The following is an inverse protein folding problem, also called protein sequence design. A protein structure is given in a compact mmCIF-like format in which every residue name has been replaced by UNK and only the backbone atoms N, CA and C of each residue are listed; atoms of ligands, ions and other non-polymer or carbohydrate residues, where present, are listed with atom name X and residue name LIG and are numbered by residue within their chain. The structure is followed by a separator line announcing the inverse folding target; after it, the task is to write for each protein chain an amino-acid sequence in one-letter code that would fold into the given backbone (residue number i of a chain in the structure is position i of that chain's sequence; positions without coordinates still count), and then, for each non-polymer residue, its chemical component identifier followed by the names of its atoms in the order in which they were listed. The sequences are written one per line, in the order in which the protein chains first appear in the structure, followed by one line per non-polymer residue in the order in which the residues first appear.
data_IF_828020271842
#
_entry.id   IF_828020271842
#
_cell.length_a   1.000
_cell.length_b   1.000
_cell.length_c   1.000
_cell.angle_alpha   90.00
_cell.angle_beta   90.00
_cell.angle_gamma   90.00
#
_symmetry.space_group_name_H-M   'P 1'
#
loop_
_entity.id
_entity.type
_entity.pdbx_description
1 polymer ?
#
# COMPACT_ATOMS: atom_id res chain seq x y z
N UNK A 1 -2.17 -73.91 -36.03
CA UNK A 1 -2.41 -72.81 -36.00
C UNK A 1 -3.24 -72.19 -35.61
N UNK A 2 -2.25 -71.36 -34.83
CA UNK A 2 -2.64 -69.62 -34.14
C UNK A 2 -2.66 -68.46 -34.75
N UNK A 3 -3.30 -67.41 -34.96
CA UNK A 3 -3.19 -66.16 -35.75
C UNK A 3 -2.34 -65.22 -35.04
N UNK A 4 -1.66 -64.62 -35.10
CA UNK A 4 -0.91 -63.44 -34.25
C UNK A 4 -1.60 -62.41 -34.55
N UNK A 5 -1.68 -61.28 -33.78
CA UNK A 5 -2.53 -60.27 -33.67
C UNK A 5 -1.39 -58.98 -33.39
N UNK A 6 -1.03 -57.95 -34.63
CA UNK A 6 -0.01 -56.90 -34.29
C UNK A 6 -0.84 -56.02 -33.30
N UNK A 7 0.43 -56.08 -31.83
CA UNK A 7 0.40 -54.79 -31.08
C UNK A 7 0.03 -53.56 -31.24
N UNK A 8 -0.92 -52.82 -31.72
CA UNK A 8 -0.70 -51.40 -31.89
C UNK A 8 -0.06 -50.61 -30.96
N UNK A 9 1.02 -50.15 -30.69
CA UNK A 9 1.55 -48.81 -30.05
C UNK A 9 0.78 -47.60 -30.51
N UNK A 10 -0.03 -47.37 -29.53
CA UNK A 10 -0.92 -45.88 -29.33
C UNK A 10 0.79 -44.87 -28.62
N UNK A 11 0.96 -44.09 -29.66
CA UNK A 11 2.04 -42.99 -28.91
C UNK A 11 0.98 -42.08 -28.63
N UNK A 12 0.63 -42.01 -27.18
CA UNK A 12 0.03 -40.81 -26.59
C UNK A 12 1.28 -39.18 -26.14
N UNK A 13 0.50 -38.62 -27.71
CA UNK A 13 1.40 -37.39 -27.89
C UNK A 13 1.46 -36.15 -26.53
N UNK A 14 2.53 -36.04 -25.85
CA UNK A 14 2.18 -35.64 -24.67
C UNK A 14 2.06 -33.92 -25.49
N UNK A 15 0.81 -33.03 -25.29
CA UNK A 15 0.43 -31.75 -25.53
C UNK A 15 1.45 -30.96 -24.70
N UNK A 16 2.48 -30.23 -25.27
CA UNK A 16 3.71 -28.96 -24.84
C UNK A 16 2.12 -28.03 -25.14
N UNK A 17 1.33 -27.84 -23.54
CA UNK A 17 0.52 -26.74 -23.22
C UNK A 17 1.79 -25.45 -23.43
N UNK A 18 1.36 -24.76 -24.41
CA UNK A 18 1.91 -23.26 -24.29
C UNK A 18 1.57 -22.78 -23.00
N UNK A 19 2.61 -21.59 -22.83
CA UNK A 19 2.13 -20.99 -21.89
C UNK A 19 0.93 -20.27 -22.42
N UNK A 20 -0.41 -19.53 -21.02
CA UNK A 20 -0.79 -18.18 -21.53
C UNK A 20 -0.22 -17.34 -22.18
N UNK A 21 -0.33 -16.95 -22.97
CA UNK A 21 -0.80 -15.57 -23.75
C UNK A 21 -1.26 -14.27 -22.97
N UNK A 22 -0.53 -13.44 -22.81
CA UNK A 22 -0.92 -12.44 -22.03
C UNK A 22 -2.25 -11.94 -22.85
N UNK A 23 -3.74 -11.64 -22.12
CA UNK A 23 -5.00 -11.61 -22.68
C UNK A 23 -4.75 -10.57 -23.70
N UNK A 24 -5.78 -10.50 -24.55
CA UNK A 24 -5.83 -9.69 -26.01
C UNK A 24 -6.13 -8.26 -25.36
N UNK A 25 -5.40 -7.44 -25.37
CA UNK A 25 -5.92 -5.87 -25.06
C UNK A 25 -6.81 -5.50 -25.54
N UNK A 26 -8.02 -5.39 -25.60
CA UNK A 26 -8.91 -4.72 -26.19
C UNK A 26 -8.89 -3.56 -27.01
N UNK A 27 -8.13 -3.10 -28.03
CA UNK A 27 -7.92 -2.23 -28.34
C UNK A 27 -8.77 -1.39 -28.73
N UNK A 28 -9.73 -1.19 -28.84
CA UNK A 28 -11.34 -0.37 -29.11
C UNK A 28 -11.35 -0.02 -27.41
N UNK A 29 -10.89 -0.05 -26.12
CA UNK A 29 -10.89 0.58 -25.06
C UNK A 29 -9.95 1.71 -24.96
N UNK A 30 -10.60 3.14 -25.13
CA UNK A 30 -9.19 4.14 -24.87
C UNK A 30 -9.00 4.43 -24.12
N UNK A 31 -9.43 3.34 -23.02
CA UNK A 31 -8.70 3.26 -21.21
C UNK A 31 -8.25 2.19 -21.25
N UNK A 32 -7.42 1.24 -21.90
CA UNK A 32 -7.23 -0.16 -21.27
C UNK A 32 -5.38 0.51 -21.26
N UNK A 33 -5.10 -0.43 -20.14
CA UNK A 33 -3.64 -0.60 -19.81
C UNK A 33 -3.30 -1.32 -21.02
N UNK A 34 -2.05 -0.22 -21.55
CA UNK A 34 -1.05 -0.50 -22.69
C UNK A 34 0.66 -0.93 -21.95
N UNK A 35 1.02 -1.53 -21.36
CA UNK A 35 2.14 -2.17 -21.22
C UNK A 35 3.66 -1.47 -22.35
N UNK A 36 4.68 -1.18 -21.62
CA UNK A 36 5.59 -0.64 -22.61
C UNK A 36 5.98 -2.11 -23.26
N UNK A 37 6.91 -2.31 -24.43
CA UNK A 37 7.40 -3.07 -24.93
C UNK A 37 9.17 -3.45 -24.70
N UNK A 38 9.40 -2.34 -23.73
CA UNK A 38 10.75 -1.93 -23.20
C UNK A 38 10.90 -3.00 -22.20
N UNK A 39 11.96 -3.86 -22.34
CA UNK A 39 12.43 -5.37 -21.85
C UNK A 39 13.29 -4.46 -20.15
N UNK A 40 12.88 -5.13 -19.30
CA UNK A 40 13.91 -5.23 -17.98
C UNK A 40 14.97 -4.85 -18.11
N UNK A 41 15.30 -4.25 -17.10
CA UNK A 41 17.10 -3.78 -17.54
C UNK A 41 17.97 -5.65 -17.27
N UNK A 42 19.19 -5.55 -17.23
CA UNK A 42 19.73 -7.01 -17.12
C UNK A 42 20.04 -7.56 -15.70
N UNK A 43 20.30 -6.38 -14.91
CA UNK A 43 20.41 -5.95 -13.51
C UNK A 43 19.09 -6.43 -12.64
N UNK A 44 18.67 -7.16 -12.31
CA UNK A 44 17.36 -7.46 -11.12
C UNK A 44 17.98 -6.95 -9.65
N UNK A 45 17.65 -6.39 -9.35
CA UNK A 45 17.43 -5.77 -7.65
C UNK A 45 16.87 -6.68 -7.29
N UNK A 46 17.30 -7.17 -6.01
CA UNK A 46 17.04 -8.50 -4.84
C UNK A 46 15.80 -7.97 -4.44
N UNK A 47 14.65 -8.78 -4.35
CA UNK A 47 13.44 -8.68 -3.81
C UNK A 47 12.30 -7.39 -4.35
N UNK A 48 12.88 -7.69 -6.18
CA UNK A 48 12.13 -6.29 -6.50
C UNK A 48 11.19 -7.04 -7.85
N UNK A 49 10.27 -6.40 -8.20
CA UNK A 49 9.59 -6.95 -9.56
C UNK A 49 9.84 -5.79 -10.87
N UNK A 50 10.51 -6.04 -11.73
CA UNK A 50 10.07 -5.11 -12.81
C UNK A 50 8.68 -4.71 -12.90
N UNK A 51 8.22 -3.67 -13.44
CA UNK A 51 7.07 -3.23 -13.67
C UNK A 51 7.38 -2.13 -14.78
N UNK A 52 6.86 -2.92 -16.08
CA UNK A 52 7.04 -2.31 -17.66
C UNK A 52 6.71 -1.13 -17.62
N UNK A 53 6.37 -0.40 -17.24
CA UNK A 53 5.55 1.22 -17.63
C UNK A 53 4.39 1.14 -18.40
N UNK A 54 4.29 2.25 -18.89
CA UNK A 54 3.09 1.64 -20.31
C UNK A 54 2.00 3.03 -20.15
N UNK A 55 1.04 2.95 -20.75
CA UNK A 55 -0.49 3.94 -20.04
C UNK A 55 -1.28 3.03 -19.94
N UNK A 56 -2.17 4.06 -19.00
CA UNK A 56 -3.26 3.45 -17.97
C UNK A 56 -3.96 4.87 -17.96
N UNK A 57 -5.22 4.41 -17.23
CA UNK A 57 -5.97 5.06 -16.86
C UNK A 57 -5.82 5.58 -15.11
N UNK A 58 -5.43 6.85 -14.82
CA UNK A 58 -5.22 6.27 -13.49
C UNK A 58 -6.52 7.68 -12.82
N UNK A 59 -6.92 7.09 -11.29
CA UNK A 59 -7.75 7.51 -10.81
C UNK A 59 -9.33 6.66 -10.94
N UNK A 60 -10.54 7.46 -10.40
CA UNK A 60 -11.80 7.22 -11.03
C UNK A 60 -12.71 7.95 -10.83
N UNK A 61 -14.48 7.91 -11.61
CA UNK A 61 -15.21 8.98 -11.68
C UNK A 61 -16.12 8.59 -10.45
N UNK A 62 -15.81 7.70 -9.48
CA UNK A 62 -16.64 7.44 -8.44
C UNK A 62 -16.94 8.02 -7.12
N UNK A 63 -15.63 8.44 -6.71
CA UNK A 63 -15.14 9.19 -5.65
C UNK A 63 -14.45 10.44 -5.95
N UNK A 64 -15.10 11.65 -5.23
CA UNK A 64 -14.31 13.31 -5.67
C UNK A 64 -13.18 13.49 -5.78
N UNK A 65 -12.04 12.37 -4.40
CA UNK A 65 -10.88 12.77 -4.16
C UNK A 65 -10.27 11.67 -5.46
N UNK A 66 -10.85 11.12 -6.29
CA UNK A 66 -10.32 10.09 -7.37
C UNK A 66 -10.40 10.87 -8.43
N UNK A 67 -11.37 12.03 -9.16
CA UNK A 67 -11.62 12.72 -10.08
C UNK A 67 -10.65 13.52 -10.52
N UNK A 68 -10.47 13.61 -11.97
CA UNK A 68 -11.02 12.93 -12.78
C UNK A 68 -10.45 11.45 -12.75
N UNK A 69 -10.96 10.61 -13.75
CA UNK A 69 -9.91 9.64 -14.38
C UNK A 69 -9.24 10.30 -15.07
N UNK A 70 -7.90 9.90 -15.36
CA UNK A 70 -7.25 10.74 -16.48
C UNK A 70 -5.92 9.52 -17.09
N UNK A 71 -5.88 10.12 -18.71
CA UNK A 71 -4.20 9.31 -19.13
C UNK A 71 -3.42 9.58 -18.50
N UNK A 72 -2.62 8.68 -17.74
CA UNK A 72 -0.92 8.39 -17.34
C UNK A 72 -0.04 7.61 -17.82
N UNK A 73 1.21 8.10 -18.14
CA UNK A 73 2.18 7.61 -19.22
C UNK A 73 3.28 7.37 -18.07
N UNK A 74 3.53 5.85 -18.14
CA UNK A 74 5.14 5.78 -16.83
C UNK A 74 6.00 5.13 -17.64
N UNK A 75 6.89 5.12 -17.67
CA UNK A 75 8.88 4.66 -18.26
C UNK A 75 8.46 3.47 -17.08
N UNK A 76 9.47 2.60 -17.26
CA UNK A 76 9.32 1.46 -16.33
C UNK A 76 9.80 1.47 -15.03
N UNK A 77 9.87 1.07 -14.18
CA UNK A 77 10.73 0.48 -13.32
C UNK A 77 11.24 -0.66 -12.22
N UNK A 78 11.65 -0.44 -11.11
CA UNK A 78 11.33 -1.57 -10.22
C UNK A 78 10.97 -1.61 -8.98
N UNK A 79 10.22 -2.19 -8.54
CA UNK A 79 9.25 -2.23 -7.15
C UNK A 79 9.63 -3.06 -6.46
N UNK A 80 9.56 -2.71 -5.18
CA UNK A 80 9.43 -3.95 -3.89
C UNK A 80 8.14 -5.38 -3.95
N UNK A 81 8.46 -6.49 -3.95
CA UNK A 81 7.23 -7.41 -3.85
C UNK A 81 6.61 -7.13 -2.67
N UNK A 82 6.83 -6.54 -1.87
CA UNK A 82 5.85 -6.70 -0.37
C UNK A 82 6.42 -5.11 -0.27
N UNK A 83 5.42 -4.25 1.32
CA UNK A 83 5.71 -3.56 1.92
C UNK A 83 7.26 -3.48 2.02
N UNK A 84 7.60 -2.67 2.71
CA UNK A 84 9.31 -2.86 3.67
C UNK A 84 9.26 -3.87 5.03
N UNK A 85 9.52 -4.87 5.21
CA UNK A 85 9.18 -5.27 6.61
C UNK A 85 10.13 -4.91 7.63
N UNK A 86 9.50 -5.30 8.77
CA UNK A 86 10.34 -5.15 10.18
C UNK A 86 11.82 -5.80 10.05
N UNK A 87 11.72 -6.72 9.62
CA UNK A 87 13.50 -7.33 9.94
C UNK A 87 14.21 -5.97 8.56
N UNK A 88 13.86 -6.00 7.83
CA UNK A 88 14.58 -4.77 6.63
C UNK A 88 14.85 -3.91 7.48
N UNK A 89 14.04 -2.89 8.26
CA UNK A 89 13.65 -2.01 8.58
C UNK A 89 15.04 -1.79 10.05
N UNK A 90 14.72 -2.93 10.30
CA UNK A 90 15.69 -2.90 11.24
C UNK A 90 17.24 -3.12 11.10
N UNK A 91 17.63 -4.01 10.02
CA UNK A 91 18.78 -3.92 9.37
C UNK A 91 19.44 -2.64 9.23
N UNK A 92 18.05 -1.60 8.38
CA UNK A 92 18.54 0.13 8.36
C UNK A 92 19.37 0.76 9.56
N UNK A 93 18.47 0.56 10.80
CA UNK A 93 18.79 1.06 11.70
C UNK A 93 19.82 0.22 12.51
N UNK A 94 20.37 -0.50 12.77
CA UNK A 94 21.08 -1.24 13.13
C UNK A 94 22.32 -0.82 12.15
N UNK A 95 22.24 -0.72 10.69
CA UNK A 95 23.65 -0.24 10.62
C UNK A 95 24.39 1.40 10.11
N UNK A 96 22.39 2.24 10.61
CA UNK A 96 22.91 3.56 10.60
C UNK A 96 22.90 4.59 12.21
N UNK A 97 22.48 3.76 12.96
CA UNK A 97 21.78 4.25 14.54
C UNK A 97 20.74 4.92 14.09
N UNK A 98 19.67 4.59 12.97
CA UNK A 98 18.69 5.96 12.69
C UNK A 98 17.66 5.63 13.84
N UNK A 99 17.30 6.99 14.49
CA UNK A 99 16.10 6.97 15.57
C UNK A 99 15.19 7.37 14.95
N UNK A 100 13.55 6.83 14.68
CA UNK A 100 12.92 7.44 13.96
C UNK A 100 11.42 8.34 14.66
N UNK A 101 11.09 8.85 14.30
CA UNK A 101 9.78 10.22 15.08
C UNK A 101 9.18 9.74 16.03
N UNK A 102 8.89 8.39 16.09
CA UNK A 102 7.74 7.90 17.05
C UNK A 102 8.66 7.65 17.86
N UNK A 103 10.25 7.35 18.35
CA UNK A 103 11.35 7.22 19.32
C UNK A 103 12.00 8.53 19.93
N UNK A 104 11.34 9.92 19.39
CA UNK A 104 11.93 11.33 19.41
C UNK A 104 10.65 11.34 20.21
N UNK A 105 11.16 12.41 21.17
CA UNK A 105 10.27 13.29 22.33
C UNK A 105 9.98 14.42 21.28
N UNK A 106 8.27 14.90 21.55
CA UNK A 106 8.18 16.19 20.92
C UNK A 106 8.27 16.65 21.43
N UNK A 107 8.89 18.05 20.72
CA UNK A 107 9.20 19.93 21.68
C UNK A 107 7.60 20.40 21.28
N UNK A 108 7.58 20.92 22.08
CA UNK A 108 6.39 22.15 22.53
C UNK A 108 6.63 22.90 20.63
N UNK A 109 7.61 23.40 20.63
CA UNK A 109 7.55 24.11 19.13
C UNK A 109 6.88 22.87 17.98
N UNK A 110 6.84 21.79 17.91
CA UNK A 110 6.70 21.24 16.82
C UNK A 110 4.63 21.00 17.03
N UNK A 111 4.10 21.84 17.97
CA UNK A 111 2.92 21.61 18.04
C UNK A 111 2.29 23.20 17.83
N UNK A 112 1.20 23.47 16.88
CA UNK A 112 -0.06 24.42 16.55
C UNK A 112 0.53 25.25 17.98
N UNK A 113 0.48 26.72 17.82
CA UNK A 113 0.73 27.87 18.50
C UNK A 113 -0.07 27.92 19.64
N UNK A 114 -1.70 27.80 19.07
CA UNK A 114 -2.64 27.51 19.78
C UNK A 114 -2.97 26.61 21.25
N UNK A 115 -1.91 25.39 20.96
CA UNK A 115 -1.96 24.27 21.47
C UNK A 115 -0.69 24.48 22.88
N UNK A 116 -0.04 24.89 22.01
CA UNK A 116 1.32 24.90 23.27
C UNK A 116 1.02 25.35 24.49
N UNK A 117 0.66 26.41 24.46
CA UNK A 117 -0.34 26.62 25.93
C UNK A 117 -0.57 25.56 26.81
N UNK A 118 -0.86 24.61 26.16
CA UNK A 118 -1.89 23.65 26.90
C UNK A 118 -0.98 22.44 27.31
N UNK A 119 0.24 22.35 26.95
CA UNK A 119 0.71 21.16 26.45
C UNK A 119 1.53 20.97 28.01
N UNK A 120 1.79 19.95 28.50
CA UNK A 120 2.88 20.22 29.63
C UNK A 120 3.70 18.82 29.11
N UNK A 121 4.67 18.80 29.62
CA UNK A 121 5.87 17.76 29.49
C UNK A 121 5.73 16.11 29.45
N UNK A 122 4.67 15.91 30.41
CA UNK A 122 3.96 14.61 30.02
C UNK A 122 3.60 14.37 29.39
N UNK A 123 3.01 15.17 28.29
CA UNK A 123 2.44 15.08 27.11
C UNK A 123 2.89 14.75 26.23
N UNK A 124 4.33 15.32 26.03
CA UNK A 124 5.50 15.56 25.17
C UNK A 124 6.29 13.98 25.73
N UNK A 125 5.64 12.95 24.83
CA UNK A 125 6.79 11.53 25.16
C UNK A 125 6.51 11.20 23.77
N UNK A 126 7.55 10.05 23.54
CA UNK A 126 7.48 9.43 22.37
C UNK A 126 6.72 8.82 21.89
N UNK A 127 5.79 8.11 20.96
CA UNK A 127 4.89 7.57 20.68
C UNK A 127 4.31 7.58 19.31
N UNK A 128 3.17 6.54 18.91
CA UNK A 128 2.36 6.86 17.91
C UNK A 128 0.96 6.52 17.58
N UNK A 129 0.48 7.04 16.26
CA UNK A 129 -1.02 6.92 16.61
C UNK A 129 -1.46 5.87 16.27
N UNK A 130 -2.08 5.79 17.20
CA UNK A 130 -2.79 3.81 17.47
C UNK A 130 -4.16 3.81 17.83
N UNK A 131 -4.35 2.58 16.53
CA UNK A 131 -6.14 2.11 16.93
C UNK A 131 -6.24 1.00 17.58
N UNK A 132 -7.48 1.36 18.01
CA UNK A 132 -7.51 0.74 19.63
C UNK A 132 -9.15 0.64 19.47
N UNK A 133 -9.72 -1.03 19.42
CA UNK A 133 -10.71 -1.09 19.28
C UNK A 133 -11.54 -0.80 20.16
N UNK A 134 -13.36 -0.28 19.69
CA UNK A 134 -14.03 -0.02 21.23
C UNK A 134 -14.94 -0.99 21.83
N UNK A 135 -14.95 -1.16 22.75
CA UNK A 135 -15.66 -2.27 23.56
C UNK A 135 -17.06 -2.34 22.83
N UNK A 136 -17.47 -1.58 22.14
CA UNK A 136 -18.73 -1.52 21.60
C UNK A 136 -18.78 -0.47 20.45
N UNK A 137 -20.27 -1.08 19.39
CA UNK A 137 -19.80 -0.37 18.67
C UNK A 137 -20.41 1.01 18.83
N UNK A 138 -19.95 2.26 17.57
CA UNK A 138 -19.77 3.59 17.92
C UNK A 138 -20.42 4.10 16.65
N UNK A 139 -20.62 5.18 16.70
CA UNK A 139 -20.93 6.31 15.84
C UNK A 139 -19.32 6.33 14.95
N UNK A 140 -19.60 6.42 13.37
CA UNK A 140 -18.42 6.53 12.53
C UNK A 140 -18.28 8.33 12.57
N UNK A 141 -18.58 8.94 12.99
CA UNK A 141 -18.09 10.41 12.81
C UNK A 141 -17.59 10.97 13.73
N UNK A 142 -16.95 9.89 14.50
CA UNK A 142 -15.77 10.86 15.45
C UNK A 142 -14.96 9.77 15.57
N UNK A 143 -14.19 10.03 14.89
CA UNK A 143 -12.64 9.16 15.02
C UNK A 143 -11.25 8.89 15.97
N UNK A 144 -11.51 9.99 16.70
CA UNK A 144 -11.00 10.01 18.24
C UNK A 144 -11.47 8.90 19.09
N UNK A 145 -12.72 8.34 18.43
CA UNK A 145 -13.05 6.87 19.54
C UNK A 145 -12.12 5.88 19.72
N UNK A 146 -11.53 5.67 18.27
CA UNK A 146 -10.66 4.53 18.48
C UNK A 146 -9.30 4.60 17.86
N UNK A 147 -8.90 6.17 17.60
CA UNK A 147 -7.54 6.28 17.33
C UNK A 147 -6.70 7.36 19.03
N UNK A 148 -5.91 6.82 19.55
CA UNK A 148 -4.90 7.45 20.63
C UNK A 148 -3.89 7.63 19.98
N UNK A 149 -3.19 8.73 20.57
CA UNK A 149 -1.66 8.79 20.88
C UNK A 149 -1.05 7.99 22.05
N UNK A 150 -0.48 6.97 21.16
CA UNK A 150 0.11 5.78 22.50
C UNK A 150 1.51 5.65 22.58
N UNK A 151 1.74 6.63 23.99
CA UNK A 151 2.85 6.51 24.27
C UNK A 151 3.94 5.47 24.43
N UNK A 152 5.21 5.57 23.79
CA UNK A 152 5.79 4.21 23.69
C UNK A 152 5.57 3.77 22.62
N UNK A 153 4.48 3.50 21.88
CA UNK A 153 4.47 2.78 20.51
C UNK A 153 5.41 3.28 19.25
N UNK A 154 5.78 2.78 18.80
CA UNK A 154 7.08 2.66 17.38
C UNK A 154 7.00 1.64 16.54
N UNK A 155 7.79 1.78 15.75
CA UNK A 155 8.24 0.69 14.96
C UNK A 155 8.96 -0.74 15.28
N UNK A 156 9.37 -0.78 16.62
CA UNK A 156 9.64 -2.01 17.87
C UNK A 156 8.84 -2.47 18.38
N UNK A 157 7.46 -1.50 18.45
CA UNK A 157 6.55 -1.71 19.24
C UNK A 157 5.58 -1.28 18.91
N UNK A 158 4.99 -1.73 17.63
CA UNK A 158 3.45 -0.88 16.97
C UNK A 158 2.40 -0.96 17.85
N UNK A 159 2.43 -2.31 18.26
CA UNK A 159 0.83 -2.56 19.42
C UNK A 159 1.37 -1.37 21.02
N UNK A 160 2.25 -0.46 20.68
CA UNK A 160 2.22 -0.12 22.44
C UNK A 160 3.19 -0.91 22.95
N UNK A 161 3.75 -0.44 24.29
CA UNK A 161 5.20 -1.60 25.13
C UNK A 161 4.11 -2.45 25.79
N UNK A 162 2.84 -3.21 25.55
CA UNK A 162 2.18 -3.84 26.16
C UNK A 162 1.45 -5.02 24.87
N UNK A 163 2.17 -4.27 23.61
CA UNK A 163 1.64 -5.44 22.63
C UNK A 163 2.63 -6.58 22.23
N UNK A 164 2.00 -7.72 21.46
CA UNK A 164 2.94 -8.34 21.13
C UNK A 164 4.23 -7.82 19.98
N UNK A 165 6.13 -8.14 20.31
CA UNK A 165 6.76 -7.98 19.12
C UNK A 165 5.99 -8.48 17.79
N UNK A 166 6.47 -7.47 17.31
CA UNK A 166 6.78 -7.80 15.58
C UNK A 166 7.21 -8.68 15.00
N UNK A 167 7.04 -9.43 14.46
CA UNK A 167 7.76 -10.29 13.38
C UNK A 167 8.99 -9.85 12.36
N UNK A 168 9.97 -10.21 11.76
CA UNK A 168 10.74 -9.66 11.29
C UNK A 168 9.90 -9.63 9.30
N UNK A 169 9.06 -10.30 9.42
CA UNK A 169 8.47 -10.45 8.25
C UNK A 169 6.78 -10.08 7.91
N UNK A 170 6.42 -9.27 9.44
CA UNK A 170 5.26 -7.96 9.37
C UNK A 170 6.01 -6.93 8.12
N UNK A 171 4.95 -6.11 7.81
CA UNK A 171 5.52 -4.46 7.29
C UNK A 171 5.81 -3.78 8.34
N UNK A 172 6.83 -3.04 8.75
CA UNK A 172 6.88 -2.21 9.34
C UNK A 172 6.16 -0.92 9.10
N UNK A 173 5.42 -0.48 10.87
CA UNK A 173 4.75 0.22 10.55
C UNK A 173 5.35 1.19 11.81
N UNK A 174 4.70 2.04 12.11
CA UNK A 174 4.51 3.74 12.99
C UNK A 174 5.61 4.12 12.82
N UNK A 175 6.11 4.07 11.02
CA UNK A 175 6.85 5.62 10.83
C UNK A 175 6.54 6.26 9.75
N UNK A 176 6.47 7.65 10.03
CA UNK A 176 6.73 8.60 8.98
C UNK A 176 7.07 9.00 7.87
N UNK A 177 6.64 10.14 7.09
CA UNK A 177 7.31 10.25 5.62
C UNK A 177 8.62 10.14 5.75
N UNK A 178 9.28 10.74 6.76
CA UNK A 178 10.83 11.25 6.47
C UNK A 178 11.61 9.48 6.41
N UNK A 179 11.24 9.14 7.89
CA UNK A 179 11.27 7.95 8.39
C UNK A 179 11.68 6.77 7.20
N UNK A 180 10.52 6.67 6.67
CA UNK A 180 10.31 6.18 5.13
C UNK A 180 11.15 6.64 3.68
N UNK A 181 11.27 7.57 3.69
CA UNK A 181 12.66 8.35 2.67
C UNK A 181 13.68 8.34 3.58
N UNK A 182 14.19 7.96 4.14
CA UNK A 182 15.74 7.97 4.81
C UNK A 182 16.07 6.42 4.52
N UNK A 183 14.92 5.74 4.77
CA UNK A 183 14.84 3.86 4.91
C UNK A 183 15.18 3.82 3.17
N UNK A 184 14.67 4.46 2.17
CA UNK A 184 14.49 4.61 0.95
C UNK A 184 15.63 4.62 0.58
N UNK A 185 16.87 5.98 1.00
CA UNK A 185 17.64 6.09 0.31
C UNK A 185 19.15 5.67 0.98
N UNK A 186 18.52 5.11 2.22
CA UNK A 186 19.58 4.07 2.54
C UNK A 186 20.27 2.64 1.90
N UNK A 187 18.85 2.29 1.32
CA UNK A 187 18.44 1.26 0.37
C UNK A 187 18.87 1.91 -1.06
N UNK A 188 19.30 2.80 -1.33
CA UNK A 188 19.62 3.17 -2.96
C UNK A 188 18.50 3.01 -3.84
N UNK A 189 17.23 3.31 -3.12
CA UNK A 189 15.98 3.62 -3.82
C UNK A 189 15.07 4.67 -3.14
N UNK A 190 13.75 4.94 -3.74
CA UNK A 190 13.15 6.07 -3.53
C UNK A 190 11.57 5.38 -3.07
N UNK A 191 10.65 6.23 -2.53
CA UNK A 191 9.04 5.95 -2.32
C UNK A 191 8.63 6.23 -3.84
N UNK A 192 7.66 5.72 -4.43
CA UNK A 192 6.86 5.63 -5.56
C UNK A 192 5.95 7.03 -5.43
N UNK A 193 6.53 7.39 -6.92
CA UNK A 193 4.88 8.67 -7.00
C UNK A 193 3.54 7.39 -6.78
N UNK A 194 2.85 8.69 -6.61
CA UNK A 194 1.13 8.12 -6.75
C UNK A 194 0.85 7.12 -7.78
N UNK A 195 1.31 8.05 -9.13
CA UNK A 195 0.93 7.19 -10.20
C UNK A 195 1.60 6.27 -10.71
N UNK A 196 2.79 5.54 -9.72
CA UNK A 196 3.62 4.36 -10.31
C UNK A 196 3.10 3.70 -9.18
N UNK A 197 3.03 4.17 -7.93
CA UNK A 197 2.17 3.21 -6.99
C UNK A 197 0.38 2.52 -7.67
N UNK A 198 0.15 3.15 -8.40
CA UNK A 198 -1.37 3.08 -8.93
C UNK A 198 -1.39 1.83 -10.32
N UNK A 199 -0.69 2.50 -11.37
CA UNK A 199 0.12 1.53 -12.37
C UNK A 199 0.51 0.24 -11.53
N UNK A 200 1.70 0.41 -11.03
CA UNK A 200 1.72 -1.04 -9.90
C UNK A 200 0.80 -2.05 -9.23
N UNK A 201 -0.34 -1.31 -8.88
CA UNK A 201 -0.92 -2.32 -8.12
C UNK A 201 -2.29 -2.57 -8.75
N UNK A 202 -2.42 -1.86 -10.30
CA UNK A 202 -3.80 -2.75 -10.90
C UNK A 202 -3.25 -4.03 -11.99
N UNK A 203 -1.53 -3.85 -11.72
CA UNK A 203 -1.24 -5.44 -12.52
C UNK A 203 -1.38 -6.02 -14.00
N UNK A 204 -1.53 -4.23 -14.56
CA UNK A 204 -1.67 -5.06 -15.63
C UNK A 204 -3.39 -4.95 -15.99
N UNK A 205 -4.11 -4.84 -15.18
CA UNK A 205 -5.56 -4.35 -15.11
C UNK A 205 -6.28 -3.52 -15.51
N UNK A 206 -7.11 -3.45 -16.49
CA UNK A 206 -7.84 -1.90 -16.83
C UNK A 206 -9.25 -1.59 -16.23
N UNK A 207 -9.43 -0.50 -15.36
CA UNK A 207 -11.01 -0.66 -14.62
C UNK A 207 -11.49 -1.41 -13.81
N UNK A 208 -10.79 -2.01 -13.13
CA UNK A 208 -11.14 -3.20 -12.09
C UNK A 208 -11.18 -2.33 -10.93
N UNK A 209 -12.03 -3.42 -10.34
CA UNK A 209 -12.22 -2.30 -8.58
C UNK A 209 -11.63 -2.71 -7.57
N UNK A 210 -11.01 -4.12 -7.68
CA UNK A 210 -9.66 -4.68 -6.93
C UNK A 210 -8.31 -5.17 -8.09
N UNK A 211 -7.79 -4.91 -7.36
CA UNK A 211 -5.84 -5.36 -8.07
C UNK A 211 -5.58 -6.56 -8.65
N UNK A 212 -7.29 -7.78 -8.36
CA UNK A 212 -6.98 -8.63 -8.65
C UNK A 212 -8.11 -9.24 -9.99
N UNK A 213 -9.69 -8.19 -10.14
CA UNK A 213 -10.81 -8.18 -10.35
C UNK A 213 -11.72 -7.49 -10.09
N UNK A 214 -13.02 -7.70 -10.43
CA UNK A 214 -14.13 -7.19 -9.98
C UNK A 214 -14.66 -7.84 -8.70
N UNK A 215 -14.63 -8.91 -8.26
CA UNK A 215 -15.21 -9.60 -7.16
C UNK A 215 -14.54 -9.72 -6.08
N UNK A 216 -14.76 -9.00 -4.79
CA UNK A 216 -14.23 -9.70 -3.43
C UNK A 216 -13.44 -10.23 -3.43
N UNK A 217 -14.27 -11.40 -3.26
CA UNK A 217 -13.62 -12.78 -2.58
C UNK A 217 -14.01 -13.26 -3.81
N UNK A 218 -13.04 -14.07 -4.90
CA UNK A 218 -13.11 -14.78 -6.19
C UNK A 218 -13.18 -16.15 -4.96
N UNK A 219 -14.21 -17.06 -5.38
CA UNK A 219 -14.11 -18.83 -5.06
C UNK A 219 -14.53 -18.62 -3.46
N UNK A 220 -14.94 -17.49 -3.05
CA UNK A 220 -15.01 -17.37 -1.40
C UNK A 220 -13.87 -17.18 -1.04
N UNK A 221 -12.88 -17.10 -1.14
CA UNK A 221 -11.20 -16.59 -0.51
C UNK A 221 -11.19 -15.38 -0.87
N UNK A 222 -10.44 -14.64 0.71
CA UNK A 222 -10.22 -13.47 1.00
C UNK A 222 -8.98 -13.01 0.16
N UNK A 223 -8.20 -12.17 -0.67
CA UNK A 223 -7.48 -11.45 -1.41
C UNK A 223 -6.89 -10.68 -0.95
N UNK A 224 -7.17 -10.28 0.67
CA UNK A 224 -6.37 -8.89 1.27
C UNK A 224 -6.60 -8.89 2.96
N UNK A 225 -5.71 -8.19 3.51
CA UNK A 225 -6.10 -8.30 5.00
C UNK A 225 -6.60 -6.80 5.13
N UNK A 226 -7.91 -7.34 5.66
CA UNK A 226 -8.88 -6.10 6.03
C UNK A 226 -9.56 -5.91 7.21
N UNK A 227 -10.37 -5.25 7.54
CA UNK A 227 -11.12 -5.58 8.95
C UNK A 227 -12.56 -6.41 8.30
N UNK A 228 -13.05 -7.25 9.22
CA UNK A 228 -15.02 -7.91 8.69
C UNK A 228 -15.01 -7.82 10.18
N UNK A 229 -16.53 -7.25 10.31
CA UNK A 229 -17.31 -7.48 10.88
C UNK A 229 -17.30 -6.11 11.82
N UNK A 230 -17.79 -5.75 12.84
CA UNK A 230 -18.40 -4.72 13.03
C UNK A 230 -16.85 -3.59 14.03
N UNK A 231 -16.65 -2.63 12.69
CA UNK A 231 -15.86 -1.55 12.62
C UNK A 231 -16.46 -0.94 14.19
N UNK A 232 -15.57 0.07 14.40
CA UNK A 232 -14.30 -0.33 15.11
C UNK A 232 -14.16 -1.20 16.24
N UNK A 233 -15.13 -2.39 16.17
CA UNK A 233 -15.54 -3.25 17.94
C UNK A 233 -15.06 -4.42 17.63
N UNK A 234 -15.12 -5.08 16.52
CA UNK A 234 -14.78 -6.40 16.75
C UNK A 234 -14.52 -6.90 15.67
N UNK A 235 -13.07 -7.01 15.20
CA UNK A 235 -12.56 -7.58 13.66
C UNK A 235 -13.02 -9.38 13.99
N UNK A 236 -13.73 -9.97 13.23
CA UNK A 236 -14.09 -11.24 12.95
C UNK A 236 -12.58 -12.09 12.54
N UNK A 237 -11.55 -11.35 11.99
CA UNK A 237 -10.66 -11.88 10.98
C UNK A 237 -10.58 -13.34 10.44
N UNK A 238 -11.69 -13.00 9.25
CA UNK A 238 -12.22 -13.91 8.73
C UNK A 238 -11.20 -14.21 7.30
N UNK A 239 -10.43 -13.02 6.70
CA UNK A 239 -8.87 -13.59 6.24
C UNK A 239 -7.94 -13.96 7.15
N UNK A 240 -7.92 -14.45 8.60
CA UNK A 240 -6.98 -15.30 9.10
C UNK A 240 -5.86 -14.35 9.84
N UNK A 241 -6.20 -13.29 10.02
CA UNK A 241 -5.23 -11.53 10.54
C UNK A 241 -6.40 -10.44 11.36
N UNK A 242 -6.45 -10.44 12.97
CA UNK A 242 -6.50 -9.92 13.66
C UNK A 242 -6.61 -8.11 13.03
N UNK A 243 -5.09 -8.90 12.57
CA UNK A 243 -3.77 -6.82 12.74
C UNK A 243 -3.20 -7.53 11.47
N UNK A 244 -1.89 -6.85 11.68
CA UNK A 244 -1.06 -6.68 10.56
C UNK A 244 -0.69 -8.48 10.31
N UNK A 245 -0.92 -8.73 8.52
CA UNK A 245 0.10 -9.83 8.06
C UNK A 245 1.21 -9.54 7.70
N UNK A 246 1.84 -11.03 7.82
CA UNK A 246 3.45 -11.38 7.20
C UNK A 246 2.77 -10.75 5.71
N UNK A 247 4.20 -9.97 5.50
CA UNK A 247 3.88 -9.93 3.79
C UNK A 247 3.96 -10.83 3.29
N UNK A 248 3.08 -11.49 1.80
CA UNK A 248 3.01 -12.45 1.44
C UNK A 248 2.07 -13.35 1.75
N UNK A 249 1.85 -12.95 2.53
CA UNK A 249 0.16 -13.69 3.19
C UNK A 249 -0.94 -14.28 2.25
N UNK A 250 -0.98 -13.20 1.01
CA UNK A 250 -2.10 -13.03 -0.16
C UNK A 250 -1.48 -13.28 -1.62
N UNK A 251 -2.28 -13.72 -3.04
CA UNK A 251 -1.59 -14.10 -3.58
C UNK A 251 -1.40 -12.34 -4.56
N UNK A 252 -0.20 -12.47 -5.16
CA UNK A 252 0.52 -11.45 -5.77
C UNK A 252 -0.40 -11.06 -6.71
N UNK A 253 -0.35 -9.77 -7.55
CA UNK A 253 -1.12 -9.36 -8.56
C UNK A 253 -0.27 -9.46 -10.00
N UNK A 254 -0.92 -9.15 -10.85
CA UNK A 254 -0.62 -9.65 -12.65
C UNK A 254 1.42 -9.22 -12.53
N UNK A 255 1.85 -8.56 -11.82
CA UNK A 255 3.20 -7.82 -11.84
C UNK A 255 4.08 -8.61 -10.82
N UNK A 256 3.54 -9.51 -10.21
CA UNK A 256 3.81 -10.51 -8.79
C UNK A 256 4.50 -9.24 -7.37
N UNK A 257 3.50 -8.86 -7.49
CA UNK A 257 3.27 -7.55 -6.05
C UNK A 257 2.09 -8.03 -5.23
N UNK A 258 2.59 -8.37 -4.02
CA UNK A 258 2.07 -8.93 -3.09
C UNK A 258 1.42 -7.63 -2.01
N UNK A 259 0.51 -7.78 -1.40
CA UNK A 259 -0.49 -6.73 -0.61
C UNK A 259 -0.89 -5.52 -1.21
N UNK A 260 -0.53 -5.26 -2.20
CA UNK A 260 -1.15 -3.74 -3.01
C UNK A 260 -2.77 -3.47 -2.55
N UNK A 261 -3.21 -3.90 -1.74
CA UNK A 261 -4.84 -4.44 -0.89
C UNK A 261 -4.30 -4.55 0.74
N UNK A 262 -5.35 -3.71 1.06
CA UNK A 262 -5.50 -4.01 2.55
C UNK A 262 -3.75 -4.10 3.39
N UNK A 263 -3.92 -4.91 4.21
CA UNK A 263 -2.46 -5.04 5.31
C UNK A 263 -2.35 -3.67 6.03
N UNK A 264 -1.24 -2.85 5.05
CA UNK A 264 -0.65 -1.70 5.71
C UNK A 264 -0.82 -0.36 4.64
N UNK A 265 -1.24 0.77 4.69
CA UNK A 265 -1.34 1.99 4.03
C UNK A 265 0.37 2.24 3.63
N UNK A 266 0.08 2.60 2.62
CA UNK A 266 1.49 2.86 1.98
C UNK A 266 2.10 4.33 1.47
N UNK A 267 3.39 5.03 2.16
CA UNK A 267 3.44 6.34 1.51
C UNK A 267 3.75 6.41 0.23
N UNK A 268 3.21 7.57 -0.41
CA UNK A 268 4.17 7.73 -1.84
C UNK A 268 4.89 9.02 -1.74
N UNK A 269 5.52 9.55 -2.53
CA UNK A 269 6.36 10.80 -2.73
C UNK A 269 5.49 11.85 -3.04
N UNK A 270 4.63 11.62 -3.39
CA UNK A 270 3.56 12.37 -3.74
C UNK A 270 2.69 14.17 -2.88
N UNK A 271 2.92 14.98 -2.87
CA UNK A 271 1.96 15.91 -2.54
C UNK A 271 0.46 15.51 -2.49
N UNK A 272 -0.35 15.96 -1.34
CA UNK A 272 -1.73 15.77 -2.28
C UNK A 272 -2.11 17.40 -2.27
N UNK A 273 -2.89 17.56 -3.33
CA UNK A 273 -3.43 18.94 -3.34
C UNK A 273 -5.08 18.35 -4.07
N UNK A 274 -6.50 19.11 -4.12
CA UNK A 274 -7.57 18.99 -4.15
C UNK A 274 -7.25 19.76 -5.57
N UNK A 275 -8.08 18.19 -6.77
CA UNK A 275 -8.52 18.74 -7.87
C UNK A 275 -7.56 18.71 -8.77
N UNK A 276 -5.47 17.83 -8.09
CA UNK A 276 -4.20 17.91 -8.87
C UNK A 276 -5.28 17.11 -10.30
N UNK A 277 -5.51 16.16 -10.68
CA UNK A 277 -6.00 15.11 -11.59
C UNK A 277 -6.40 15.71 -12.47
N UNK A 278 -7.11 16.98 -12.49
CA UNK A 278 -7.57 17.86 -13.63
C UNK A 278 -6.26 18.40 -14.37
N UNK A 279 -5.15 18.57 -13.99
CA UNK A 279 -3.91 19.25 -14.46
C UNK A 279 -3.01 18.72 -13.97
N UNK A 280 -2.60 16.91 -13.96
CA UNK A 280 -1.58 16.24 -13.82
C UNK A 280 -0.75 16.35 -14.72
N UNK A 281 -0.01 15.91 -15.19
CA UNK A 281 0.99 15.85 -16.24
C UNK A 281 0.86 14.36 -16.54
N UNK A 282 0.69 14.18 -18.06
CA UNK A 282 0.35 13.22 -18.75
C UNK A 282 1.78 11.95 -18.57
N UNK A 283 2.95 12.43 -18.80
CA UNK A 283 3.99 11.80 -18.52
C UNK A 283 4.69 12.05 -17.47
N UNK A 284 4.81 10.77 -16.55
CA UNK A 284 5.72 10.68 -15.38
C UNK A 284 5.15 11.44 -14.05
N UNK A 285 4.28 11.91 -13.58
CA UNK A 285 3.53 12.96 -13.09
C UNK A 285 4.54 12.37 -11.75
N UNK A 286 4.53 13.46 -10.85
CA UNK A 286 5.52 13.51 -9.71
C UNK A 286 4.65 14.12 -8.37
N UNK A 287 3.21 14.56 -9.22
CA UNK A 287 2.17 15.26 -8.18
C UNK A 287 2.82 16.66 -7.57
N UNK A 288 1.97 16.90 -7.60
CA UNK A 288 2.00 19.07 -7.41
C UNK A 288 3.03 19.39 -5.73
N UNK A 289 3.30 20.58 -5.93
CA UNK A 289 3.98 21.01 -4.66
C UNK A 289 3.29 21.04 -3.28
N UNK A 290 4.23 20.98 -2.36
CA UNK A 290 3.19 21.32 -1.08
C UNK A 290 2.05 22.28 -1.17
N UNK A 291 0.84 21.74 -0.81
CA UNK A 291 -0.14 22.48 -0.79
C UNK A 291 -0.95 22.34 0.87
N UNK A 292 -1.38 23.94 1.23
CA UNK A 292 -2.54 23.91 2.68
C UNK A 292 -4.20 23.52 1.65
N UNK A 293 -3.93 22.56 0.61
CA UNK A 293 -5.78 22.89 -0.30
C UNK A 293 -5.78 21.84 0.21
N UNK A 294 -6.19 21.58 1.49
CA UNK A 294 -7.18 20.20 1.87
C UNK A 294 -7.86 20.23 2.98
N UNK A 295 -8.48 19.28 3.17
CA UNK A 295 -9.08 19.52 4.36
C UNK A 295 -8.84 19.82 6.34
N UNK A 296 -7.67 19.50 6.32
CA UNK A 296 -6.56 19.54 6.82
C UNK A 296 -6.05 20.78 7.46
N UNK A 297 -6.04 21.70 6.16
CA UNK A 297 -5.46 23.01 5.93
C UNK A 297 -4.07 23.25 6.16
N UNK A 298 -3.22 22.03 6.18
CA UNK A 298 -1.90 21.36 5.98
C UNK A 298 -1.10 20.56 4.91
N UNK A 299 -0.17 20.91 4.73
CA UNK A 299 0.49 20.07 3.64
C UNK A 299 0.73 18.67 4.00
N UNK A 300 0.25 18.20 3.10
CA UNK A 300 -0.20 16.31 3.56
C UNK A 300 0.37 15.96 2.32
N UNK A 301 0.58 14.29 2.43
CA UNK A 301 1.39 13.73 1.52
C UNK A 301 0.16 11.88 1.24
N UNK A 302 0.46 11.55 0.22
CA UNK A 302 -0.44 10.74 -0.03
C UNK A 302 -0.56 9.13 0.63
N UNK A 303 -0.85 8.47 0.52
CA UNK A 303 -0.99 7.22 1.26
C UNK A 303 -1.76 6.39 0.23
N UNK A 304 -1.61 4.91 0.08
CA UNK A 304 -2.39 4.06 -1.06
C UNK A 304 -2.20 3.29 -0.40
N UNK A 305 -3.50 2.00 -0.92
CA UNK A 305 -3.15 0.65 -0.71
C UNK A 305 -4.83 0.19 0.29
N UNK A 306 -4.43 1.16 1.11
CA UNK A 306 -5.37 0.68 2.43
C UNK A 306 -4.50 -0.21 3.55
N UNK A 307 -5.80 -0.56 4.70
CA UNK A 307 -4.84 -1.65 5.45
C UNK A 307 -5.61 -2.55 6.06
N UNK A 308 -4.96 -3.17 7.07
CA UNK A 308 -5.94 -4.13 7.95
C UNK A 308 -7.17 -3.66 8.47
N UNK A 309 -7.27 -2.11 8.72
CA UNK A 309 -8.28 -1.43 9.30
C UNK A 309 -9.35 -1.02 8.41
N UNK A 310 -9.18 -1.37 6.79
CA UNK A 310 -10.18 -0.83 6.16
C UNK A 310 -11.68 -1.52 5.97
N UNK A 311 -13.06 -1.33 5.80
CA UNK A 311 -13.45 -1.76 6.42
C UNK A 311 -14.94 -0.85 4.83
N UNK A 312 -15.85 -1.28 4.47
CA UNK A 312 -16.33 -1.01 3.16
C UNK A 312 -17.58 0.50 3.83
N UNK A 313 -17.90 0.01 4.72
CA UNK A 313 -18.33 1.45 6.14
C UNK A 313 -17.48 2.53 6.66
N UNK A 314 -16.25 1.74 6.86
CA UNK A 314 -15.11 3.20 7.39
C UNK A 314 -14.24 3.97 6.03
N UNK A 315 -13.77 2.75 5.01
CA UNK A 315 -12.83 3.36 4.02
C UNK A 315 -12.83 2.19 3.11
N UNK A 316 -12.78 2.19 2.11
CA UNK A 316 -12.61 1.36 1.04
C UNK A 316 -11.02 1.29 0.19
N UNK A 317 -10.32 2.04 0.99
CA UNK A 317 -9.16 2.24 0.91
C UNK A 317 -8.23 1.19 -0.20
N UNK A 318 -8.69 0.09 -0.15
CA UNK A 318 -8.07 -1.08 -0.72
C UNK A 318 -8.39 -1.23 -2.40
N UNK A 319 -8.92 -0.24 -2.82
CA UNK A 319 -9.44 -0.41 -4.35
C UNK A 319 -8.14 0.57 -4.61
N UNK A 320 -7.65 0.39 -5.78
CA UNK A 320 -5.97 0.80 -7.03
C UNK A 320 -6.68 1.76 -6.63
N UNK A 321 -7.46 2.99 -7.12
CA UNK A 321 -7.97 4.64 -7.62
C UNK A 321 -8.20 5.07 -6.48
N UNK A 322 -7.99 4.47 -5.13
CA UNK A 322 -8.33 4.77 -3.89
C UNK A 322 -7.18 5.76 -3.23
N UNK A 323 -7.28 6.65 -2.54
CA UNK A 323 -6.48 7.77 -2.20
C UNK A 323 -6.91 7.90 -1.12
N UNK A 324 -5.79 8.07 -0.14
CA UNK A 324 -5.59 8.79 1.32
C UNK A 324 -4.57 9.92 1.62
N UNK A 325 -4.64 10.65 2.47
CA UNK A 325 -3.55 11.32 3.17
C UNK A 325 -3.79 11.89 4.19
N UNK A 326 -2.26 12.21 4.61
CA UNK A 326 -2.00 12.87 6.04
C UNK A 326 -0.88 13.55 6.26
N UNK A 327 -1.08 14.35 7.22
CA UNK A 327 0.59 15.11 7.32
C UNK A 327 1.76 14.49 7.46
N UNK A 328 3.10 14.79 6.90
CA UNK A 328 4.33 14.23 7.06
C UNK A 328 4.68 13.27 8.23
N UNK A 329 4.15 14.20 9.01
CA UNK A 329 4.69 13.66 10.43
C UNK A 329 4.06 12.68 11.01
N UNK A 330 3.04 11.74 10.64
CA UNK A 330 1.87 11.15 10.98
C UNK A 330 2.94 9.97 11.45
N UNK A 331 2.59 9.13 12.23
CA UNK A 331 3.37 7.53 12.39
C UNK A 331 2.29 6.78 12.80
N UNK A 332 1.83 5.90 12.56
CA UNK A 332 0.30 5.02 12.68
C UNK A 332 0.84 3.71 12.70
N UNK A 333 -0.43 2.58 13.50
CA UNK A 333 0.52 1.15 13.52
C UNK A 333 -0.45 0.64 12.34
N UNK A 334 -1.05 1.30 11.30
CA UNK A 334 -1.60 0.86 10.12
C UNK A 334 -0.52 1.48 8.51
N UNK A 335 0.20 2.14 8.63
CA UNK A 335 1.04 2.92 7.84
C UNK A 335 2.25 2.70 7.55
N UNK A 336 2.91 2.33 6.54
CA UNK A 336 4.23 2.20 6.77
C UNK A 336 4.33 2.28 5.27
N UNK A 337 5.64 1.84 3.84
CA UNK A 337 5.73 1.89 2.92
C UNK A 337 6.26 0.48 1.71
N UNK A 338 6.83 0.69 0.72
CA UNK A 338 7.35 0.21 -0.16
C UNK A 338 8.48 0.75 -0.89
N UNK A 339 9.29 0.91 -1.92
CA UNK A 339 9.91 1.40 -2.29
C UNK A 339 10.07 0.95 -4.17
N UNK A 340 10.72 1.66 -5.04
CA UNK A 340 10.90 1.69 -5.99
C UNK A 340 12.32 2.30 -6.66
N UNK A 341 12.96 1.56 -7.60
CA UNK A 341 14.07 2.08 -8.30
C UNK A 341 14.22 2.43 -9.96
#
# INVERSE_FOLDING_TARGET
MKPHFPLLLVLTLAGCEKPAQPADIDRRNPHATMESSAPAPAEKPAGMRWIPGGTFTMGSDEKPVEKPAHRVVLEGFWMDQTEVTHGQFDAFVKATGYVTSAEKTPKKEDFPEEMRAQLDESMLQPGANNFRPTPEPVPLDNELAWWEYMKGASWRQPMGPAGPAPRDTDPVVCVNWEDASAYAQWAGKRLPTEAEWEFAARGGLSGKKYVWGDEMKPGGQWMMNIWQGEFPAKNAAEDGFPALAPVKSFPPNGYGLHDMAGNAWEWTADWYQSGYYASSPEYNPKGPPPSADNHQGQPSKLMRGGSWLCHDCYCEGYRPSARQFTTPDTASNHLGFRCVK
#
